data_IF_471795957745
#
_entry.id   IF_471795957745
#
_cell.length_a   1.000
_cell.length_b   1.000
_cell.length_c   1.000
_cell.angle_alpha   90.00
_cell.angle_beta   90.00
_cell.angle_gamma   90.00
#
_symmetry.space_group_name_H-M   'P 1'
#
loop_
_entity.id
_entity.type
_entity.pdbx_description
1 polymer ?
#
# COMPACT_ATOMS: atom_id res chain seq x y z
N UNK A 1 8.52 -4.86 6.11
CA UNK A 1 8.70 -3.74 5.38
C UNK A 1 8.65 -3.49 4.30
N UNK A 2 7.91 -3.13 3.29
CA UNK A 2 7.57 -3.44 1.88
C UNK A 2 8.39 -2.11 1.01
N UNK A 3 8.83 -2.19 0.17
CA UNK A 3 9.58 -1.22 -0.57
C UNK A 3 8.21 -0.20 -0.91
N UNK A 4 8.37 1.20 -1.26
CA UNK A 4 7.17 2.28 -1.47
C UNK A 4 7.14 2.08 -3.02
N UNK A 5 8.05 1.36 -3.50
CA UNK A 5 7.84 0.93 -5.37
C UNK A 5 6.53 0.06 -5.41
N UNK A 6 6.69 -1.12 -4.67
CA UNK A 6 6.22 -2.47 -4.66
C UNK A 6 4.99 -2.32 -4.27
N UNK A 7 4.67 -1.91 -3.12
CA UNK A 7 3.48 -0.69 -2.50
C UNK A 7 2.42 0.08 -3.47
N UNK A 8 3.27 0.83 -4.19
CA UNK A 8 2.40 2.06 -5.15
C UNK A 8 1.91 0.72 -5.98
N UNK A 9 2.89 -0.05 -6.89
CA UNK A 9 2.31 -1.09 -7.65
C UNK A 9 1.16 -1.71 -7.15
N UNK A 10 1.38 -2.50 -5.87
CA UNK A 10 0.15 -2.86 -5.34
C UNK A 10 -0.93 -2.46 -5.43
N UNK A 11 -0.86 -1.39 -4.78
CA UNK A 11 -2.06 0.30 -4.97
C UNK A 11 -2.31 0.59 -5.88
N UNK A 12 -2.01 0.93 -7.29
CA UNK A 12 -2.17 0.62 -8.87
C UNK A 12 -3.17 -0.42 -9.42
N UNK A 13 -2.50 -1.82 -9.02
CA UNK A 13 -3.00 -2.87 -9.14
C UNK A 13 -4.42 -2.49 -8.84
N UNK A 14 -4.50 -2.45 -7.53
CA UNK A 14 -5.97 -2.26 -6.88
C UNK A 14 -7.11 -1.71 -7.25
N UNK A 15 -6.60 -0.14 -7.51
CA UNK A 15 -7.53 0.72 -8.46
C UNK A 15 -7.70 0.40 -9.23
N UNK A 16 -6.92 -0.45 -10.42
CA UNK A 16 -7.58 -0.81 -11.48
C UNK A 16 -8.57 -2.14 -11.30
N UNK A 17 -8.63 -2.87 -10.34
CA UNK A 17 -9.83 -3.94 -9.94
C UNK A 17 -11.00 -3.32 -9.59
N UNK A 18 -10.31 -2.27 -8.80
CA UNK A 18 -12.13 -1.68 -8.22
C UNK A 18 -12.40 -0.46 -9.34
N UNK A 19 -11.80 -0.41 -10.39
CA UNK A 19 -12.39 0.60 -10.99
C UNK A 19 -11.74 2.28 -10.93
N UNK A 20 -10.93 2.52 -9.72
CA UNK A 20 -11.06 3.81 -8.80
C UNK A 20 -9.44 4.07 -10.04
N UNK A 21 -9.30 5.48 -9.90
CA UNK A 21 -8.75 6.38 -10.34
C UNK A 21 -7.36 6.30 -9.63
N UNK A 22 -5.82 5.95 -10.12
CA UNK A 22 -4.74 5.68 -9.04
C UNK A 22 -4.29 7.36 -8.58
N UNK A 23 -3.88 7.47 -7.75
CA UNK A 23 -2.94 8.91 -7.62
C UNK A 23 -1.81 8.82 -7.94
N UNK A 24 -1.54 9.83 -8.16
CA UNK A 24 0.51 10.08 -8.50
C UNK A 24 0.99 9.55 -6.94
N UNK A 25 2.50 8.84 -7.44
CA UNK A 25 3.37 8.46 -6.61
C UNK A 25 3.64 9.42 -5.46
N UNK A 26 3.77 11.02 -5.93
CA UNK A 26 3.93 11.91 -4.86
C UNK A 26 2.88 11.85 -4.05
N UNK A 27 1.27 11.80 -4.54
CA UNK A 27 0.14 12.25 -4.01
C UNK A 27 0.17 10.81 -2.67
N UNK A 28 0.27 9.88 -3.12
CA UNK A 28 0.06 8.53 -2.62
C UNK A 28 1.22 8.51 -1.21
N UNK A 29 2.34 8.94 -1.58
CA UNK A 29 3.70 9.19 -0.36
C UNK A 29 3.50 10.37 0.53
N UNK A 30 2.66 11.18 -0.09
CA UNK A 30 2.10 12.42 0.87
C UNK A 30 1.00 11.62 1.91
N UNK A 31 -0.03 11.17 1.58
CA UNK A 31 -1.25 10.34 2.09
C UNK A 31 -0.92 9.15 2.95
N UNK A 32 0.36 8.50 2.88
CA UNK A 32 0.73 7.47 3.34
C UNK A 32 1.53 8.20 4.99
N UNK A 33 2.03 9.02 4.13
CA UNK A 33 2.64 9.91 5.97
C UNK A 33 1.68 10.58 6.66
N UNK A 34 0.59 11.24 6.33
CA UNK A 34 -0.47 11.95 6.77
C UNK A 34 -1.40 10.94 7.74
N UNK A 35 -1.47 9.50 7.32
CA UNK A 35 -1.77 8.53 7.81
C UNK A 35 -1.16 7.67 8.99
N UNK A 36 0.40 8.29 8.98
CA UNK A 36 0.87 8.00 10.37
C UNK A 36 2.37 7.11 9.86
N UNK A 37 2.64 6.53 8.70
CA UNK A 37 3.31 5.83 8.06
C UNK A 37 4.76 5.94 7.87
N UNK A 38 5.91 5.37 8.69
CA UNK A 38 6.96 6.04 8.74
C UNK A 38 7.61 5.84 7.39
N UNK A 39 8.63 6.41 6.55
CA UNK A 39 9.56 5.70 5.83
C UNK A 39 10.99 5.53 6.30
N UNK A 40 11.41 4.64 6.31
CA UNK A 40 12.85 3.93 6.60
C UNK A 40 13.39 4.31 4.96
N UNK A 41 14.85 5.27 4.87
CA UNK A 41 15.41 5.34 3.67
C UNK A 41 16.83 4.28 3.29
N UNK A 42 17.12 3.60 2.61
CA UNK A 42 18.01 3.01 2.64
C UNK A 42 19.02 3.83 1.25
N UNK A 43 20.43 3.97 1.32
CA UNK A 43 21.02 4.60 -0.18
C UNK A 43 20.72 3.94 -1.51
N UNK A 44 19.14 3.04 -1.69
CA UNK A 44 19.02 1.81 -2.94
C UNK A 44 17.74 1.77 -2.80
N UNK A 45 16.86 2.23 -1.60
CA UNK A 45 15.52 2.56 -2.01
C UNK A 45 14.68 3.00 -0.95
N UNK A 46 13.36 3.09 -0.63
CA UNK A 46 12.58 3.65 0.31
C UNK A 46 11.54 2.32 0.92
N UNK A 47 11.23 2.33 2.08
CA UNK A 47 10.37 1.46 2.86
C UNK A 47 9.65 1.84 3.63
N UNK A 48 8.20 1.33 3.60
CA UNK A 48 7.44 1.79 4.78
C UNK A 48 7.67 0.89 6.24
N UNK A 49 7.73 1.47 7.30
CA UNK A 49 7.37 0.72 8.47
C UNK A 49 6.04 0.59 8.86
N UNK A 50 5.57 -1.08 9.29
CA UNK A 50 4.37 -1.30 10.03
C UNK A 50 3.61 -1.61 8.92
N UNK A 51 4.28 -1.58 7.41
CA UNK A 51 3.32 -2.37 6.58
C UNK A 51 3.69 -3.93 6.05
N UNK A 52 2.93 -4.74 5.46
CA UNK A 52 3.06 -6.14 4.89
C UNK A 52 2.38 -5.87 3.90
N UNK A 53 2.85 -6.61 2.48
CA UNK A 53 2.02 -6.91 1.38
C UNK A 53 1.71 -8.51 1.79
N UNK A 54 0.36 -9.06 1.87
CA UNK A 54 0.37 -10.67 2.04
C UNK A 54 0.00 -10.93 1.11
N UNK A 55 0.77 -12.24 0.67
CA UNK A 55 0.77 -12.33 -0.59
C UNK A 55 -1.02 -13.60 -0.63
N UNK A 56 -1.63 -13.20 -1.96
CA UNK A 56 -3.11 -13.60 -2.20
C UNK A 56 -2.88 -14.96 -2.45
N UNK A 57 -2.75 -15.88 -1.55
CA UNK A 57 -2.68 -17.30 -1.94
C UNK A 57 -4.21 -17.32 -1.58
N UNK A 58 -5.13 -18.21 -2.21
CA UNK A 58 -6.43 -18.32 -1.99
C UNK A 58 -6.97 -19.25 -0.90
N UNK A 59 -7.12 -18.45 0.42
CA UNK A 59 -7.55 -19.44 1.42
C UNK A 59 -8.73 -18.48 2.03
N UNK A 60 -10.04 -18.67 1.56
CA UNK A 60 -11.37 -19.00 2.26
C UNK A 60 -10.79 -18.90 3.94
N UNK A 61 -10.66 -17.97 4.82
CA UNK A 61 -10.49 -17.50 5.80
C UNK A 61 -11.04 -16.74 6.54
N UNK A 62 -12.48 -16.91 6.70
CA UNK A 62 -12.93 -15.78 7.83
C UNK A 62 -11.60 -14.89 8.49
N UNK A 63 -12.10 -13.89 8.77
CA UNK A 63 -10.97 -13.07 9.85
C UNK A 63 -9.67 -12.50 9.83
N UNK A 64 -9.46 -11.76 8.04
CA UNK A 64 -8.86 -10.58 7.38
C UNK A 64 -9.61 -9.51 6.95
N UNK A 65 -10.38 -8.76 7.74
CA UNK A 65 -10.60 -6.95 7.19
C UNK A 65 -9.35 -6.73 7.36
N UNK A 66 -8.91 -6.58 5.81
CA UNK A 66 -8.49 -5.92 5.39
C UNK A 66 -9.30 -4.39 5.02
N UNK A 67 -9.84 -3.87 6.51
CA UNK A 67 -10.79 -2.59 6.15
C UNK A 67 -9.94 -1.19 5.91
N UNK A 68 -8.75 -1.34 5.61
CA UNK A 68 -7.90 -0.44 5.20
C UNK A 68 -7.79 -0.16 3.93
N UNK A 69 -8.23 0.65 3.01
CA UNK A 69 -8.28 1.81 1.77
C UNK A 69 -9.61 2.00 1.19
N UNK A 70 -10.73 2.48 2.32
CA UNK A 70 -11.83 3.28 1.59
C UNK A 70 -11.40 4.95 1.88
N UNK A 71 -10.62 5.16 0.56
CA UNK A 71 -10.71 6.81 0.79
C UNK A 71 -11.95 7.03 0.31
N UNK A 72 -12.33 8.02 1.29
CA UNK A 72 -14.30 8.96 0.80
C UNK A 72 -13.92 9.80 0.19
#
# INVERSE_FOLDING_TARGET
>A
MVSTTDLFKAYQNWCAQNNVRAFSNIVFGREMRARGFDVYRTKKARFLIGINLEHAEQIYLRHIKIGVLKIR
#
